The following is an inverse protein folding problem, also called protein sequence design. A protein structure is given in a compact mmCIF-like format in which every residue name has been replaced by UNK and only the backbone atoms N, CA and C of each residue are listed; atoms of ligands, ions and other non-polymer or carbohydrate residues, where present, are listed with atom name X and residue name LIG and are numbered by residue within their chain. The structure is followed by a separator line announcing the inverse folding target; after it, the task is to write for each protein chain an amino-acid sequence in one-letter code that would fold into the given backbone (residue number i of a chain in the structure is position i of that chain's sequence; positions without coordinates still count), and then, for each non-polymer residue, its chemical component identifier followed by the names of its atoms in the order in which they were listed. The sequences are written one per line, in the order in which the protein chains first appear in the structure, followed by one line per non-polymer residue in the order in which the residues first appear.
data_IF_739881828147
#
_entry.id   IF_739881828147
#
_cell.length_a   1.000
_cell.length_b   1.000
_cell.length_c   1.000
_cell.angle_alpha   90.00
_cell.angle_beta   90.00
_cell.angle_gamma   90.00
#
_symmetry.space_group_name_H-M   'P 1'
#
loop_
_entity.id
_entity.type
_entity.pdbx_description
1 polymer ?
#
# COMPACT_ATOMS: atom_id res chain seq x y z
N UNK A 1 1.24 51.72 -6.09
CA UNK A 1 1.22 50.46 -7.05
C UNK A 1 2.24 49.64 -6.80
N UNK A 2 3.66 49.90 -6.46
CA UNK A 2 4.81 49.33 -6.33
C UNK A 2 4.90 48.54 -4.85
N UNK A 3 4.86 48.51 -3.83
CA UNK A 3 4.22 48.14 -2.41
C UNK A 3 3.78 47.21 -2.61
N UNK A 4 2.55 46.94 -3.21
CA UNK A 4 1.74 46.05 -3.34
C UNK A 4 2.13 44.53 -4.28
N UNK A 5 2.80 45.30 -5.54
CA UNK A 5 3.72 44.45 -6.39
C UNK A 5 4.91 43.76 -6.02
N UNK A 6 5.86 44.17 -4.97
CA UNK A 6 6.45 43.62 -4.10
C UNK A 6 6.19 42.43 -3.05
N UNK A 7 4.62 43.13 -2.33
CA UNK A 7 3.71 41.99 -1.52
C UNK A 7 3.83 41.11 -1.96
N UNK A 8 3.27 40.80 -3.05
CA UNK A 8 3.11 40.19 -4.06
C UNK A 8 3.66 38.61 -4.19
N UNK A 9 4.68 39.82 -5.17
CA UNK A 9 6.02 39.16 -5.32
C UNK A 9 6.60 38.39 -4.03
N UNK A 10 6.78 38.62 -2.92
CA UNK A 10 6.98 38.59 -1.62
C UNK A 10 6.22 37.00 -1.33
N UNK A 11 5.26 37.37 -0.90
CA UNK A 11 4.45 36.21 -1.00
C UNK A 11 4.62 34.93 -1.42
N UNK A 12 4.54 34.81 -2.88
CA UNK A 12 4.87 34.03 -3.78
C UNK A 12 6.03 33.17 -3.57
N UNK A 13 6.76 33.78 -3.60
CA UNK A 13 8.49 33.39 -2.93
C UNK A 13 8.69 32.74 -1.69
N UNK A 14 7.85 33.35 -0.77
CA UNK A 14 8.33 32.69 0.28
C UNK A 14 7.36 31.33 0.54
N UNK A 15 5.77 31.34 0.17
CA UNK A 15 4.85 29.80 -0.37
C UNK A 15 5.62 28.80 -1.11
N UNK A 16 6.49 29.19 -2.39
CA UNK A 16 7.54 28.14 -2.91
C UNK A 16 8.33 27.85 -2.00
N UNK A 17 9.35 28.76 -1.46
CA UNK A 17 10.15 28.07 -0.49
C UNK A 17 9.88 27.41 0.75
N UNK A 18 8.71 27.64 1.40
CA UNK A 18 8.14 26.98 2.26
C UNK A 18 7.74 24.90 1.29
N UNK A 19 6.94 25.60 0.78
CA UNK A 19 6.90 23.96 -0.43
C UNK A 19 8.09 22.91 -0.19
N UNK A 20 9.60 23.92 -0.86
CA UNK A 20 10.21 23.05 -1.54
C UNK A 20 11.47 22.73 -0.13
N UNK A 21 11.59 23.85 1.12
CA UNK A 21 11.77 23.41 2.40
C UNK A 21 10.91 22.12 2.76
N UNK A 22 9.93 21.51 2.94
CA UNK A 22 8.93 20.89 3.36
C UNK A 22 9.48 19.42 2.54
N UNK A 23 9.84 19.76 1.33
CA UNK A 23 10.11 18.40 0.30
C UNK A 23 11.45 18.11 0.92
N UNK A 24 12.84 19.04 0.82
CA UNK A 24 13.82 18.77 1.26
C UNK A 24 13.97 18.09 2.72
N UNK A 25 13.17 18.83 3.90
CA UNK A 25 12.98 18.24 5.02
C UNK A 25 12.81 16.94 4.72
N UNK A 26 11.65 16.19 4.14
CA UNK A 26 10.95 14.91 3.84
C UNK A 26 12.14 13.75 3.86
N UNK A 27 13.30 14.27 2.42
CA UNK A 27 13.89 13.60 2.13
C UNK A 27 15.61 14.10 2.60
N UNK A 28 15.63 14.52 4.04
CA UNK A 28 16.77 14.53 4.73
C UNK A 28 17.17 13.47 5.64
N UNK A 29 18.31 13.32 5.57
CA UNK A 29 18.98 12.25 6.34
C UNK A 29 18.08 10.47 5.72
N UNK A 30 18.30 9.51 6.40
CA UNK A 30 18.43 8.18 6.06
C UNK A 30 16.52 7.90 5.90
N UNK A 31 16.45 7.97 5.12
CA UNK A 31 14.77 7.47 4.70
C UNK A 31 14.34 6.45 5.64
N UNK A 32 12.92 6.37 6.07
CA UNK A 32 12.27 5.88 6.69
C UNK A 32 12.29 4.12 6.40
N UNK A 33 11.62 4.20 4.89
CA UNK A 33 12.01 2.91 4.52
C UNK A 33 12.41 2.71 3.08
N UNK A 34 13.17 1.83 2.27
CA UNK A 34 13.62 2.18 0.53
C UNK A 34 13.25 0.74 0.44
N UNK A 35 12.28 0.65 -0.47
CA UNK A 35 11.25 -0.56 -0.75
C UNK A 35 11.93 -0.90 -2.26
N UNK A 36 12.40 -2.19 -2.54
CA UNK A 36 12.41 -2.06 -4.30
C UNK A 36 11.30 -3.04 -4.99
N UNK A 37 10.40 -2.04 -5.63
CA UNK A 37 8.85 -2.25 -6.03
C UNK A 37 8.63 -2.67 -7.56
N UNK A 38 8.24 -3.44 -8.23
CA UNK A 38 7.80 -4.06 -9.65
C UNK A 38 6.49 -3.43 -9.69
N UNK A 39 5.98 -3.81 -10.51
CA UNK A 39 4.96 -4.01 -11.32
C UNK A 39 3.33 -4.69 -10.41
N UNK A 40 3.91 -5.04 -9.51
CA UNK A 40 3.04 -5.96 -8.78
C UNK A 40 2.69 -4.87 -7.43
N UNK A 41 3.30 -4.23 -6.76
CA UNK A 41 2.99 -3.43 -6.00
C UNK A 41 2.73 -1.74 -6.58
N UNK A 42 3.27 -1.78 -7.67
CA UNK A 42 3.07 -0.31 -8.17
C UNK A 42 1.96 -0.26 -9.47
N UNK A 43 0.76 0.73 -9.30
CA UNK A 43 0.31 0.68 -10.40
C UNK A 43 0.61 2.22 -11.09
N UNK A 44 -0.15 2.44 -12.39
CA UNK A 44 -0.29 4.40 -12.09
C UNK A 44 -1.64 4.41 -12.32
N UNK A 45 -1.53 5.83 -11.71
CA UNK A 45 -2.75 6.55 -11.34
C UNK A 45 -2.96 7.00 -12.07
N UNK A 46 -4.41 7.10 -12.77
CA UNK A 46 -4.91 7.91 -13.83
C UNK A 46 -5.67 9.17 -13.34
N UNK A 47 -5.48 10.42 -13.39
CA UNK A 47 -6.42 11.47 -12.71
C UNK A 47 -6.50 12.13 -14.43
N UNK A 48 -7.84 12.40 -14.84
CA UNK A 48 -7.92 12.93 -15.97
C UNK A 48 -7.67 14.54 -16.26
N UNK A 49 -7.09 15.04 -15.04
CA UNK A 49 -6.74 16.51 -15.72
C UNK A 49 -5.18 16.37 -15.03
N UNK A 50 -4.36 15.71 -14.95
CA UNK A 50 -3.18 15.79 -15.36
C UNK A 50 -2.12 15.50 -15.68
N UNK A 51 -1.56 15.97 -16.34
CA UNK A 51 -0.67 15.79 -18.00
C UNK A 51 0.96 15.39 -16.98
N UNK A 52 0.82 14.94 -15.39
CA UNK A 52 2.02 14.37 -14.78
C UNK A 52 1.69 13.00 -14.88
N UNK A 53 2.63 12.21 -14.93
CA UNK A 53 2.76 10.62 -14.37
C UNK A 53 2.85 10.62 -12.99
N UNK A 54 1.67 9.75 -12.23
CA UNK A 54 2.08 9.01 -10.99
C UNK A 54 2.06 7.69 -10.33
N UNK A 55 2.03 7.36 -9.23
CA UNK A 55 1.98 5.99 -9.05
C UNK A 55 1.18 5.83 -7.74
N UNK A 56 0.82 4.56 -7.65
CA UNK A 56 0.20 4.01 -6.45
C UNK A 56 0.62 3.05 -5.78
N UNK A 57 0.67 2.61 -4.45
CA UNK A 57 1.01 1.33 -3.93
C UNK A 57 0.15 0.59 -4.23
N UNK A 58 0.21 -0.77 -4.85
CA UNK A 58 -0.77 -1.91 -4.51
C UNK A 58 -0.45 -2.58 -3.18
N UNK A 59 -1.09 -2.23 -2.37
CA UNK A 59 -0.75 -3.24 -1.03
C UNK A 59 -2.46 -3.98 -0.76
N UNK A 60 -2.15 -4.85 0.23
CA UNK A 60 -2.75 -6.35 0.08
C UNK A 60 -3.02 -6.34 1.58
N UNK A 61 -4.71 -6.82 1.98
CA UNK A 61 -4.79 -7.39 3.59
C UNK A 61 -4.77 -8.82 3.33
N UNK A 62 -4.02 -9.76 4.49
CA UNK A 62 -4.64 -10.99 4.24
C UNK A 62 -5.74 -11.42 4.76
N UNK A 63 -6.36 -11.85 3.87
CA UNK A 63 -7.87 -12.78 3.66
C UNK A 63 -8.89 -11.52 2.41
N UNK A 64 -8.45 -10.44 2.07
CA UNK A 64 -9.39 -9.63 1.38
C UNK A 64 -8.68 -10.40 -0.23
N UNK A 65 -10.24 -10.56 -1.44
CA UNK A 65 -9.71 -10.25 -2.44
C UNK A 65 -8.57 -10.00 -3.10
N UNK A 66 -7.63 -10.62 -3.93
CA UNK A 66 -6.66 -9.70 -4.72
C UNK A 66 -7.30 -8.92 -5.48
N UNK A 67 -5.98 -7.57 -5.50
CA UNK A 67 -6.17 -6.70 -6.70
C UNK A 67 -7.25 -5.54 -6.39
N UNK A 68 -7.49 -5.73 -5.06
CA UNK A 68 -8.07 -4.25 -4.12
C UNK A 68 -7.52 -4.30 -2.91
N UNK A 69 -7.08 -2.34 -2.93
CA UNK A 69 -6.12 -1.79 -1.69
C UNK A 69 -7.42 -1.40 -1.03
N UNK A 70 -6.83 -1.81 0.57
CA UNK A 70 -8.02 -2.06 1.75
C UNK A 70 -8.52 -3.31 1.81
N UNK A 71 -9.01 -3.20 3.40
CA UNK A 71 -9.74 -4.43 3.75
C UNK A 71 -10.13 -4.62 5.51
N UNK A 72 -10.41 -5.52 6.19
CA UNK A 72 -10.42 -6.04 7.31
C UNK A 72 -9.54 -6.87 7.46
N UNK A 73 -8.11 -6.82 8.11
CA UNK A 73 -7.04 -7.91 8.33
C UNK A 73 -7.99 -8.20 9.87
N UNK A 74 -7.68 -9.11 10.23
CA UNK A 74 -7.84 -10.20 11.52
C UNK A 74 -6.83 -9.42 12.65
N UNK A 75 -6.14 -8.52 12.66
CA UNK A 75 -4.88 -8.14 13.32
C UNK A 75 -5.69 -6.91 14.03
N UNK A 76 -7.28 -6.20 12.62
CA UNK A 76 -7.24 -5.02 13.04
C UNK A 76 -8.87 -5.32 13.92
N UNK A 77 -8.69 -6.17 15.23
CA UNK A 77 -9.49 -6.15 15.95
C UNK A 77 -10.39 -5.18 17.22
N UNK A 78 -10.97 -5.31 17.57
CA UNK A 78 -11.25 -4.30 18.27
C UNK A 78 -10.42 -3.79 19.41
N UNK A 79 -9.21 -4.75 20.29
CA UNK A 79 -8.90 -4.20 20.84
C UNK A 79 -7.26 -3.40 20.04
N UNK A 80 -6.98 -3.63 18.96
CA UNK A 80 -6.78 -2.86 18.15
C UNK A 80 -7.11 -1.42 17.87
N UNK A 81 -8.17 -1.75 17.66
CA UNK A 81 -9.18 -0.63 17.27
C UNK A 81 -9.06 0.15 18.73
N UNK A 82 -9.17 0.22 19.66
CA UNK A 82 -9.94 0.77 20.81
C UNK A 82 -7.85 1.81 21.48
N UNK A 83 -6.66 0.50 20.89
CA UNK A 83 -5.24 1.14 20.98
C UNK A 83 -5.10 2.14 19.78
N UNK A 84 -5.75 2.31 18.85
CA UNK A 84 -5.61 2.89 18.17
C UNK A 84 -6.68 4.52 17.94
N UNK A 85 -7.45 4.54 19.30
CA UNK A 85 -7.59 5.68 19.95
C UNK A 85 -9.60 5.21 19.25
N UNK A 86 -10.02 4.46 18.82
CA UNK A 86 -11.09 4.46 18.30
C UNK A 86 -12.31 4.69 19.64
N UNK A 87 -13.56 4.91 19.69
CA UNK A 87 -13.98 4.69 21.44
C UNK A 87 -15.29 4.00 20.26
N UNK A 88 -15.87 3.52 21.90
CA UNK A 88 -16.93 3.15 21.73
C UNK A 88 -18.31 4.37 21.01
N UNK A 89 -18.27 5.29 20.93
CA UNK A 89 -18.76 6.62 20.68
C UNK A 89 -19.28 6.89 18.93
N UNK A 90 -20.37 6.90 18.80
CA UNK A 90 -20.81 6.70 17.31
C UNK A 90 -20.02 8.14 16.71
N UNK A 91 -20.01 8.91 17.43
CA UNK A 91 -19.55 10.29 16.86
C UNK A 91 -17.87 10.25 16.55
N UNK A 92 -17.64 9.19 16.69
CA UNK A 92 -15.59 8.78 16.63
C UNK A 92 -15.68 7.68 15.82
N UNK A 93 -16.76 7.70 15.18
CA UNK A 93 -16.51 6.51 14.18
C UNK A 93 -16.02 7.03 13.14
N UNK A 94 -15.61 8.29 12.67
CA UNK A 94 -15.01 8.74 11.29
C UNK A 94 -13.72 8.26 11.24
N UNK A 95 -13.56 8.04 9.85
CA UNK A 95 -12.36 7.69 9.22
C UNK A 95 -11.17 8.47 10.08
N UNK A 96 -10.16 7.60 10.82
CA UNK A 96 -8.52 8.39 11.33
C UNK A 96 -7.87 7.61 10.04
N UNK A 97 -6.16 9.18 10.45
CA UNK A 97 -5.54 8.81 10.01
C UNK A 97 -4.33 8.13 11.07
N UNK A 98 -3.91 7.01 10.85
CA UNK A 98 -3.17 5.56 11.65
C UNK A 98 -1.99 5.42 11.06
N UNK A 99 -0.86 5.03 11.76
CA UNK A 99 0.12 4.58 10.79
C UNK A 99 -0.11 2.96 10.43
N UNK A 100 0.33 2.74 9.59
CA UNK A 100 0.36 1.19 8.95
C UNK A 100 1.73 0.73 8.58
N UNK A 101 1.82 -0.50 8.80
CA UNK A 101 3.08 -1.46 8.48
C UNK A 101 2.89 -2.42 7.10
N UNK A 102 3.68 -1.96 6.01
CA UNK A 102 3.44 -2.50 5.54
C UNK A 102 4.65 -3.71 4.67
N UNK A 103 4.49 -4.83 4.70
CA UNK A 103 5.78 -5.69 4.47
C UNK A 103 5.91 -6.26 3.30
N UNK A 104 7.15 -6.17 2.74
CA UNK A 104 7.22 -6.70 0.65
C UNK A 104 7.81 -8.01 1.27
N UNK A 105 6.92 -8.45 0.44
CA UNK A 105 7.70 -10.58 0.31
C UNK A 105 8.13 -11.12 1.22
N UNK A 106 7.29 -11.17 2.78
CA UNK A 106 7.28 -10.94 3.85
C UNK A 106 6.05 -12.57 3.66
N UNK A 107 6.29 -12.61 5.17
CA UNK A 107 5.35 -13.64 5.98
C UNK A 107 3.92 -13.24 5.70
N UNK A 108 3.25 -12.34 5.47
CA UNK A 108 2.19 -12.46 5.12
C UNK A 108 1.66 -12.59 3.69
N UNK A 109 2.47 -12.70 2.60
CA UNK A 109 2.88 -13.20 1.37
C UNK A 109 3.03 -14.77 0.70
N UNK A 110 3.99 -14.95 1.78
CA UNK A 110 4.27 -16.94 1.67
C UNK A 110 2.76 -17.32 2.05
N UNK A 111 2.11 -17.37 3.52
CA UNK A 111 1.32 -17.76 3.89
C UNK A 111 0.11 -17.24 2.89
N UNK A 112 0.13 -16.06 1.93
CA UNK A 112 -0.78 -15.90 1.00
C UNK A 112 -1.02 -16.73 -0.31
N UNK A 113 0.18 -17.29 -0.71
CA UNK A 113 1.04 -17.74 -1.77
C UNK A 113 0.63 -19.64 -1.36
N UNK A 114 1.35 -19.66 -0.07
CA UNK A 114 0.86 -21.23 0.67
C UNK A 114 -0.74 -21.87 0.44
N UNK A 115 -1.92 -20.90 0.79
CA UNK A 115 -2.86 -20.93 0.77
C UNK A 115 -3.68 -21.02 -0.42
N UNK A 116 -3.17 -20.25 -1.93
CA UNK A 116 -3.71 -20.44 -2.82
C UNK A 116 -3.26 -21.57 -3.56
N UNK A 117 -1.81 -21.99 -3.34
CA UNK A 117 -1.19 -23.27 -4.01
C UNK A 117 -1.83 -24.22 -3.47
N UNK A 118 -2.03 -24.99 -1.32
CA UNK A 118 -3.09 -25.77 -1.52
C UNK A 118 -4.35 -26.44 -1.84
N UNK A 119 -5.59 -25.02 -1.91
CA UNK A 119 -6.21 -24.98 -2.58
C UNK A 119 -6.57 -25.87 -4.09
N UNK A 120 -5.50 -24.89 -4.62
CA UNK A 120 -5.30 -25.84 -6.59
C UNK A 120 -5.05 -26.93 -6.23
N UNK A 121 -4.19 -27.97 -5.52
CA UNK A 121 -4.18 -28.84 -5.14
C UNK A 121 -5.11 -29.69 -4.63
N UNK A 122 -6.11 -29.46 -4.05
CA UNK A 122 -7.88 -30.05 -2.93
C UNK A 122 -8.18 -30.07 -4.58
N UNK A 123 -8.55 -28.69 -5.55
CA UNK A 123 -9.41 -28.95 -6.22
C UNK A 123 -9.15 -30.00 -7.12
N UNK A 124 -8.00 -30.08 -7.82
CA UNK A 124 -7.27 -30.77 -8.69
C UNK A 124 -7.59 -31.99 -8.48
N UNK A 125 -7.30 -32.28 -7.09
CA UNK A 125 -7.48 -33.97 -6.48
C UNK A 125 -8.62 -34.41 -6.91
N UNK A 126 -9.85 -33.27 -6.05
CA UNK A 126 -11.34 -33.10 -6.48
C UNK A 126 -11.83 -33.45 -8.13
N UNK A 127 -11.11 -33.04 -8.58
CA UNK A 127 -11.14 -33.02 -10.13
C UNK A 127 -10.81 -34.07 -10.51
N UNK A 128 -9.92 -35.38 -10.41
CA UNK A 128 -9.36 -36.22 -10.57
C UNK A 128 -10.46 -37.74 -10.34
N UNK A 129 -10.86 -37.38 -9.14
CA UNK A 129 -12.10 -38.12 -8.47
C UNK A 129 -13.24 -38.06 -9.20
N UNK A 130 -13.73 -37.22 -9.81
CA UNK A 130 -14.94 -36.74 -10.91
C UNK A 130 -14.56 -35.56 -12.35
N UNK A 131 -14.06 -36.50 -13.35
CA UNK A 131 -13.19 -35.54 -14.12
C UNK A 131 -14.33 -35.46 -15.29
N UNK A 132 -15.18 -35.69 -15.40
CA UNK A 132 -16.44 -35.56 -16.03
C UNK A 132 -17.29 -34.11 -15.98
N UNK A 133 -17.14 -33.86 -14.68
CA UNK A 133 -17.65 -32.74 -13.88
C UNK A 133 -17.51 -31.44 -14.25
N UNK A 134 -18.24 -30.79 -15.02
CA UNK A 134 -18.02 -29.36 -15.63
C UNK A 134 -17.68 -28.48 -14.37
N UNK A 135 -18.42 -28.37 -13.25
CA UNK A 135 -18.43 -27.38 -12.44
C UNK A 135 -17.29 -27.68 -11.80
N UNK A 136 -16.62 -29.04 -11.24
CA UNK A 136 -15.20 -29.21 -10.64
C UNK A 136 -14.02 -29.13 -11.42
N UNK A 137 -14.48 -29.22 -13.12
CA UNK A 137 -13.05 -28.97 -14.10
C UNK A 137 -12.97 -26.97 -13.98
N UNK A 138 -14.09 -26.46 -13.87
CA UNK A 138 -14.12 -24.84 -13.91
C UNK A 138 -13.28 -24.25 -12.46
N UNK A 139 -13.92 -24.64 -11.16
CA UNK A 139 -13.20 -24.45 -10.04
C UNK A 139 -12.06 -24.69 -9.88
N UNK A 140 -11.44 -25.99 -10.47
CA UNK A 140 -9.78 -26.13 -10.40
C UNK A 140 -9.23 -26.10 -11.52
N UNK A 141 -9.69 -25.22 -12.37
CA UNK A 141 -9.19 -23.96 -13.57
C UNK A 141 -8.81 -22.65 -12.63
N UNK A 142 -10.27 -22.23 -12.04
CA UNK A 142 -9.85 -21.15 -11.28
C UNK A 142 -9.13 -21.00 -10.14
N UNK A 143 -8.70 -21.93 -9.09
CA UNK A 143 -7.92 -22.53 -7.90
C UNK A 143 -6.52 -22.53 -8.67
N UNK A 144 -6.14 -22.94 -9.69
CA UNK A 144 -4.91 -22.58 -10.38
C UNK A 144 -4.51 -21.42 -10.82
N UNK A 145 -5.43 -20.74 -11.37
CA UNK A 145 -5.19 -19.59 -12.19
C UNK A 145 -5.44 -18.59 -11.19
N UNK A 146 -6.04 -19.04 -9.58
CA UNK A 146 -5.75 -17.81 -8.78
C UNK A 146 -4.16 -17.88 -7.66
N UNK A 147 -3.52 -19.28 -7.87
CA UNK A 147 -2.60 -19.62 -7.64
C UNK A 147 -1.15 -18.84 -8.21
N UNK A 148 -1.56 -19.13 -9.80
CA UNK A 148 -0.77 -18.54 -10.82
C UNK A 148 -0.87 -16.94 -10.79
N UNK A 149 -1.96 -16.42 -10.84
CA UNK A 149 -1.83 -15.18 -10.19
C UNK A 149 -0.74 -14.94 -8.90
N UNK A 150 -1.16 -15.28 -7.61
CA UNK A 150 -0.28 -15.21 -6.30
C UNK A 150 0.66 -14.70 -6.68
N UNK A 151 1.39 -15.66 -7.40
CA UNK A 151 2.78 -15.86 -7.59
C UNK A 151 3.43 -14.81 -8.53
N UNK A 152 2.50 -14.61 -9.75
CA UNK A 152 3.39 -13.72 -10.78
C UNK A 152 3.24 -12.56 -11.01
N UNK A 153 1.37 -11.78 -10.20
CA UNK A 153 0.99 -11.15 -10.47
C UNK A 153 0.38 -10.37 -9.33
N UNK A 154 -0.08 -10.94 -7.95
CA UNK A 154 -0.27 -10.19 -7.15
C UNK A 154 0.45 -9.49 -6.56
N UNK A 155 0.15 -8.08 -5.84
CA UNK A 155 0.80 -7.99 -4.71
C UNK A 155 1.55 -8.63 -3.46
N UNK A 156 2.82 -8.61 -3.85
CA UNK A 156 3.56 -9.22 -2.10
C UNK A 156 3.70 -8.00 -0.86
N UNK A 157 3.13 -6.83 -1.31
CA UNK A 157 2.73 -5.89 -0.31
C UNK A 157 1.99 -6.06 0.66
N UNK A 158 1.84 -6.40 2.24
CA UNK A 158 0.98 -6.83 3.09
C UNK A 158 0.97 -5.67 3.95
N UNK A 159 -0.01 -5.31 4.38
CA UNK A 159 -0.57 -4.49 6.04
C UNK A 159 -0.71 -5.96 6.72
N UNK A 160 0.44 -5.57 7.43
CA UNK A 160 0.72 -6.78 8.95
C UNK A 160 0.32 -5.83 9.95
N UNK A 161 0.39 -4.71 10.61
CA UNK A 161 0.23 -4.30 11.62
C UNK A 161 -0.04 -2.63 11.67
N UNK A 162 -0.55 -2.30 12.87
CA UNK A 162 -0.85 -0.84 12.87
C UNK A 162 -0.56 -0.30 14.33
N UNK A 163 -0.13 1.49 14.31
CA UNK A 163 -0.23 1.93 15.55
C UNK A 163 -0.25 3.07 15.36
N UNK A 164 0.04 3.76 16.83
CA UNK A 164 0.26 5.83 16.86
C UNK A 164 1.53 6.48 16.58
N UNK A 165 2.37 5.19 16.95
CA UNK A 165 4.19 5.96 17.91
C UNK A 165 4.73 4.81 15.98
N UNK A 166 5.43 5.98 15.60
CA UNK A 166 6.48 5.72 14.41
C UNK A 166 7.33 4.93 15.37
N UNK A 167 8.33 5.65 15.71
CA UNK A 167 9.71 5.09 16.61
C UNK A 167 9.14 3.65 17.41
N UNK A 168 7.94 3.51 17.88
CA UNK A 168 7.55 2.14 18.34
C UNK A 168 7.11 0.57 17.38
N UNK A 169 6.64 0.82 16.17
CA UNK A 169 6.99 0.69 14.94
C UNK A 169 7.79 0.40 14.61
N UNK A 170 8.54 1.09 14.40
CA UNK A 170 10.39 0.55 13.56
C UNK A 170 10.65 -0.10 14.35
N UNK A 171 11.00 0.36 15.69
CA UNK A 171 11.43 -0.98 17.00
C UNK A 171 11.17 -2.66 16.52
N UNK A 172 10.23 -2.50 16.50
CA UNK A 172 9.78 -3.64 16.18
C UNK A 172 9.55 -4.22 14.82
N UNK A 173 9.60 -3.45 13.75
CA UNK A 173 9.79 -3.67 12.31
C UNK A 173 11.47 -3.02 11.86
N UNK A 174 12.46 -3.65 12.34
CA UNK A 174 13.61 -2.88 12.35
C UNK A 174 14.39 -2.59 10.28
N UNK A 175 13.73 -3.58 10.12
CA UNK A 175 14.11 -3.75 8.32
C UNK A 175 13.82 -2.95 7.43
N UNK A 176 14.22 -1.93 6.86
CA UNK A 176 13.65 -0.51 6.38
C UNK A 176 13.71 -1.10 4.52
N UNK A 177 14.10 -2.12 4.65
CA UNK A 177 14.14 -2.54 3.02
C UNK A 177 12.89 -3.71 2.92
N UNK A 178 12.06 -4.62 4.08
CA UNK A 178 11.07 -5.22 4.19
C UNK A 178 10.13 -4.60 4.84
N UNK A 179 10.22 -3.32 5.58
CA UNK A 179 8.94 -2.81 5.77
C UNK A 179 9.10 -1.06 5.50
N UNK A 180 7.79 -1.01 5.19
CA UNK A 180 7.48 0.50 4.99
C UNK A 180 6.48 1.02 6.27
N UNK A 181 6.74 2.49 6.48
CA UNK A 181 5.46 2.61 7.36
C UNK A 181 4.78 3.91 6.79
N UNK A 182 3.73 3.68 7.03
CA UNK A 182 3.19 4.69 5.61
C UNK A 182 1.73 5.18 6.38
N UNK A 183 1.24 6.40 6.27
CA UNK A 183 -0.32 6.68 6.61
C UNK A 183 -1.16 6.44 5.81
N UNK A 184 -2.41 5.42 6.76
CA UNK A 184 -3.19 5.06 6.07
C UNK A 184 -4.48 5.45 6.63
N UNK A 185 -5.99 5.25 6.30
CA UNK A 185 -6.81 5.62 6.93
C UNK A 185 -7.73 4.10 7.91
N UNK A 186 -8.23 4.35 8.59
CA UNK A 186 -9.03 3.14 9.39
C UNK A 186 -10.09 4.08 9.87
N UNK A 187 -11.39 2.81 9.71
CA UNK A 187 -12.55 3.17 9.97
C UNK A 187 -12.78 1.71 11.12
N UNK A 188 -13.91 2.32 11.91
CA UNK A 188 -14.53 0.52 12.43
C UNK A 188 -15.53 0.51 11.90
N UNK A 189 -16.26 -0.35 11.68
CA UNK A 189 -17.31 -0.82 11.22
C UNK A 189 -18.31 -0.55 12.28
N UNK A 190 -19.76 -0.62 11.75
CA UNK A 190 -20.45 0.24 12.57
C UNK A 190 -21.60 -0.83 12.73
N UNK A 191 -21.26 -2.31 12.45
CA UNK A 191 -22.38 -3.47 12.58
C UNK A 191 -21.89 -4.51 14.21
N UNK A 192 -21.30 -3.67 15.04
CA UNK A 192 -20.20 -4.35 15.89
C UNK A 192 -19.62 -5.38 16.07
N UNK A 193 -19.54 -5.93 15.09
CA UNK A 193 -18.32 -6.94 15.04
C UNK A 193 -16.67 -6.68 15.62
N UNK A 194 -16.97 -5.78 15.68
CA UNK A 194 -15.36 -4.84 16.79
C UNK A 194 -14.28 -4.75 16.00
N UNK A 195 -14.36 -4.88 14.94
CA UNK A 195 -12.97 -4.80 13.77
C UNK A 195 -13.26 -3.30 13.14
N UNK A 196 -12.10 -3.25 12.41
CA UNK A 196 -11.80 -2.09 11.38
C UNK A 196 -11.70 -2.59 10.10
N UNK A 197 -12.02 -1.48 9.38
CA UNK A 197 -11.29 -1.57 8.15
C UNK A 197 -10.01 -0.77 7.70
N UNK A 198 -8.75 -0.68 6.76
CA UNK A 198 -8.52 0.14 6.30
C UNK A 198 -8.55 0.67 5.11
N UNK A 199 -8.72 1.49 4.51
CA UNK A 199 -9.25 2.38 3.47
C UNK A 199 -7.71 3.07 3.31
N UNK A 200 -7.46 3.26 2.24
CA UNK A 200 -6.42 4.28 1.28
C UNK A 200 -4.76 4.32 2.52
N UNK A 201 -3.67 3.55 2.17
CA UNK A 201 -2.74 3.62 1.96
C UNK A 201 -1.90 4.11 1.10
N UNK A 202 -2.60 4.72 0.09
CA UNK A 202 -2.28 5.00 -1.15
C UNK A 202 -1.15 6.69 -1.25
N UNK A 203 -0.58 6.80 -1.14
CA UNK A 203 0.67 7.84 -1.39
C UNK A 203 0.53 7.89 -2.85
N UNK A 204 0.49 9.18 -3.42
CA UNK A 204 0.77 9.03 -4.93
C UNK A 204 2.14 9.24 -4.85
N UNK A 205 2.70 8.61 -5.60
CA UNK A 205 4.23 8.78 -6.31
C UNK A 205 5.06 9.57 -7.38
N UNK A 206 5.04 10.75 -7.12
CA UNK A 206 5.32 11.39 -8.93
C UNK A 206 6.48 10.88 -9.25
N UNK A 207 6.33 10.68 -10.97
CA UNK A 207 7.36 10.03 -11.60
C UNK A 207 8.04 11.01 -12.34
N UNK A 208 9.06 11.67 -11.95
CA UNK A 208 10.31 12.35 -13.14
C UNK A 208 9.96 12.09 -14.32
N UNK A 209 10.49 13.75 -14.81
CA UNK A 209 10.52 13.00 -16.94
C UNK A 209 11.49 12.18 -17.19
N UNK A 210 12.26 11.68 -16.51
CA UNK A 210 13.35 11.21 -17.07
C UNK A 210 13.06 9.52 -16.54
N UNK A 211 12.07 9.28 -15.92
CA UNK A 211 11.42 7.96 -15.32
C UNK A 211 10.47 7.68 -16.53
N UNK A 212 9.87 8.35 -17.15
CA UNK A 212 7.90 8.25 -17.31
C UNK A 212 8.48 7.20 -18.81
N UNK A 213 9.30 7.17 -19.50
CA UNK A 213 9.47 5.81 -20.45
C UNK A 213 9.41 4.54 -19.95
N UNK A 214 10.22 4.37 -18.61
CA UNK A 214 10.31 3.38 -18.20
C UNK A 214 9.27 2.42 -17.55
N UNK A 215 8.32 3.24 -17.04
CA UNK A 215 6.66 2.76 -16.69
C UNK A 215 5.75 2.83 -17.58
N UNK A 216 5.86 2.89 -19.19
CA UNK A 216 5.36 2.72 -20.09
C UNK A 216 5.49 0.62 -20.33
N UNK A 217 6.92 0.16 -19.61
CA UNK A 217 6.56 -1.39 -19.94
C UNK A 217 5.93 -1.77 -18.71
N UNK A 218 5.90 -3.32 -19.05
CA UNK A 218 5.02 -3.92 -17.86
C UNK A 218 6.11 -4.78 -16.74
N UNK A 219 7.54 -4.55 -17.43
CA UNK A 219 8.29 -5.26 -16.70
C UNK A 219 9.29 -3.78 -15.74
N UNK A 220 9.16 -3.01 -14.74
CA UNK A 220 10.28 -2.69 -14.36
C UNK A 220 10.10 -3.23 -12.87
N UNK A 221 11.36 -2.59 -12.15
CA UNK A 221 11.95 -2.29 -10.53
C UNK A 221 12.21 -0.66 -10.56
N UNK A 222 11.80 -0.22 -9.21
CA UNK A 222 11.44 0.92 -9.07
C UNK A 222 12.03 1.19 -7.37
N UNK A 223 13.36 1.76 -7.45
CA UNK A 223 13.20 1.97 -6.01
C UNK A 223 12.50 3.19 -5.33
N UNK A 224 11.58 2.85 -4.26
CA UNK A 224 10.76 3.76 -3.49
C UNK A 224 10.95 4.10 -2.16
N UNK A 225 11.76 5.64 -1.68
CA UNK A 225 11.98 5.65 -0.81
C UNK A 225 10.62 6.10 0.09
N UNK A 226 10.64 6.60 1.09
CA UNK A 226 9.56 7.13 2.64
C UNK A 226 10.88 7.40 3.39
N UNK A 227 9.59 8.85 3.54
CA UNK A 227 10.79 9.81 4.04
C UNK A 227 10.60 10.09 5.31
N UNK A 228 10.97 10.97 6.25
CA UNK A 228 10.68 11.93 7.38
C UNK A 228 9.07 12.07 7.85
N UNK A 229 8.13 12.18 6.40
CA UNK A 229 6.77 12.67 6.66
C UNK A 229 6.24 11.55 6.35
N UNK A 230 6.80 10.71 6.05
CA UNK A 230 6.32 8.78 5.41
C UNK A 230 5.81 9.63 4.36
N UNK A 231 6.01 10.41 3.01
CA UNK A 231 5.56 10.55 1.96
C UNK A 231 7.13 10.11 0.73
N UNK A 232 6.35 9.19 -0.13
CA UNK A 232 7.24 8.78 -0.72
C UNK A 232 7.63 9.26 -1.90
N UNK A 233 9.41 9.01 -2.37
CA UNK A 233 9.60 9.39 -4.12
C UNK A 233 9.83 8.32 -4.64
N UNK A 234 9.87 8.79 -5.81
CA UNK A 234 11.01 7.97 -6.34
C UNK A 234 12.37 7.83 -6.37
N UNK A 235 13.18 7.00 -6.30
CA UNK A 235 14.73 7.14 -6.56
C UNK A 235 15.72 6.64 -7.17
N UNK A 236 14.82 5.66 -7.67
CA UNK A 236 15.60 4.98 -9.33
C UNK A 236 14.45 4.07 -9.93
N UNK A 237 14.74 4.09 -11.31
CA UNK A 237 13.91 3.20 -11.35
C UNK A 237 15.04 2.69 -13.09
N UNK A 238 14.48 1.38 -13.47
CA UNK A 238 15.03 0.26 -14.37
C UNK A 238 13.91 -0.75 -14.92
N UNK A 239 14.11 -1.28 -16.39
CA UNK A 239 13.25 -2.10 -16.92
C UNK A 239 14.63 -3.64 -16.76
#
# INVERSE_FOLDING_TARGET
MKRITIAGIALILFTNAFVLLGVAWNRSGTPESELSLTQRELHRSSSPENSGLSLSLNWRVAGAYPGFSGGSPQWLDRTRMKSLGFGENRRNNASREILVVLELDGEAYRNSLARAEALAKEEEAKLASNPENKIQQSVAKNARLMAENEKLRNSRLFAVDAGANLDSLRGKYPDRRSYAIVHARARQWMNGKGGGYLDNANASIHVPLEFRPIFKSQDFVAEIAFGRRLEPWLVSAKN
#
